data_IF_723751508459
#
_entry.id   IF_723751508459
#
_cell.length_a   1.000
_cell.length_b   1.000
_cell.length_c   1.000
_cell.angle_alpha   90.00
_cell.angle_beta   90.00
_cell.angle_gamma   90.00
#
_symmetry.space_group_name_H-M   'P 1'
#
loop_
_entity.id
_entity.type
_entity.pdbx_description
1 polymer ?
#
# COMPACT_ATOMS: atom_id res chain seq x y z
N UNK A 1 4.62 16.13 0.22
CA UNK A 1 4.68 14.99 -1.23
C UNK A 1 3.44 14.51 -1.17
N UNK A 2 3.03 14.22 -2.50
CA UNK A 2 1.66 13.42 -2.96
C UNK A 2 2.12 12.23 -2.91
N UNK A 3 2.07 11.60 -1.91
CA UNK A 3 2.07 10.29 -2.07
C UNK A 3 0.29 9.81 -1.65
N UNK A 4 -0.20 8.77 -2.66
CA UNK A 4 -1.66 8.40 -1.76
C UNK A 4 -2.93 8.94 -2.44
N UNK A 5 -2.07 10.19 -3.18
CA UNK A 5 -3.80 10.83 -3.94
C UNK A 5 -4.35 9.89 -4.94
N UNK A 6 -4.94 9.02 -5.04
CA UNK A 6 -5.72 8.42 -5.85
C UNK A 6 -7.09 7.96 -5.03
N UNK A 7 -7.21 8.51 -3.99
CA UNK A 7 -8.53 8.87 -3.91
C UNK A 7 -9.01 10.26 -4.05
N UNK A 8 -10.47 10.59 -3.84
CA UNK A 8 -11.08 11.96 -3.85
C UNK A 8 -10.52 12.44 -2.65
N UNK A 9 -11.06 14.14 -2.74
CA UNK A 9 -10.68 14.90 -1.44
C UNK A 9 -11.82 14.46 -0.66
N UNK A 10 -12.56 13.64 -0.79
CA UNK A 10 -14.06 13.40 0.17
C UNK A 10 -14.28 12.03 0.16
N UNK A 11 -14.31 11.40 1.59
CA UNK A 11 -15.40 9.97 1.48
C UNK A 11 -16.39 10.24 2.12
N UNK A 12 -17.80 9.49 1.79
CA UNK A 12 -19.33 9.69 2.32
C UNK A 12 -19.54 8.33 2.95
N UNK A 13 -19.97 8.37 4.30
CA UNK A 13 -20.46 7.22 5.03
C UNK A 13 -21.88 7.21 5.59
N UNK A 14 -22.49 6.41 5.61
CA UNK A 14 -24.03 6.44 6.60
C UNK A 14 -23.55 6.15 7.91
N UNK A 15 -24.52 7.52 8.61
CA UNK A 15 -23.98 7.46 9.69
C UNK A 15 -24.51 6.44 10.83
N UNK A 16 -25.92 5.85 10.39
CA UNK A 16 -26.08 4.18 10.95
C UNK A 16 -24.68 3.20 11.01
N UNK A 17 -23.94 3.36 10.04
CA UNK A 17 -23.21 2.72 10.18
C UNK A 17 -21.75 2.66 11.18
N UNK A 18 -21.54 4.01 11.82
CA UNK A 18 -20.94 4.88 12.75
C UNK A 18 -21.22 4.78 14.22
N UNK A 19 -22.35 5.59 14.20
CA UNK A 19 -23.56 5.66 15.28
C UNK A 19 -23.12 4.50 15.91
N UNK A 20 -23.27 3.06 15.69
CA UNK A 20 -23.26 1.96 16.93
C UNK A 20 -22.49 1.35 17.20
N UNK A 21 -20.83 2.29 16.89
CA UNK A 21 -19.81 1.86 16.98
C UNK A 21 -19.14 0.55 16.55
N UNK A 22 -20.02 -0.27 15.69
CA UNK A 22 -20.28 -1.27 14.57
C UNK A 22 -19.07 -1.17 14.04
N UNK A 23 -18.62 0.38 13.62
CA UNK A 23 -16.99 0.50 12.63
C UNK A 23 -16.72 2.19 12.99
N UNK A 24 -15.22 2.11 12.99
CA UNK A 24 -14.44 3.19 13.38
C UNK A 24 -13.62 3.73 12.40
N UNK A 25 -13.91 4.90 12.13
CA UNK A 25 -13.18 5.42 10.79
C UNK A 25 -11.94 5.82 11.12
N UNK A 26 -10.50 5.21 10.46
CA UNK A 26 -8.86 5.25 11.39
C UNK A 26 -8.08 6.53 10.10
N UNK A 27 -8.19 7.49 10.22
CA UNK A 27 -7.32 8.16 9.86
C UNK A 27 -5.94 7.62 9.53
N UNK A 28 -5.09 6.89 9.05
CA UNK A 28 -3.78 6.38 8.44
C UNK A 28 -2.93 7.03 7.58
N UNK A 29 -1.21 7.24 7.82
CA UNK A 29 -0.34 7.66 7.09
C UNK A 29 0.71 7.26 7.40
N UNK A 30 1.31 6.46 6.60
CA UNK A 30 2.76 5.81 6.31
C UNK A 30 3.54 6.63 7.07
N UNK A 31 3.64 8.10 6.65
CA UNK A 31 4.49 9.36 7.00
C UNK A 31 4.28 9.77 8.50
N UNK A 32 3.19 9.43 9.28
CA UNK A 32 3.27 9.51 10.56
C UNK A 32 3.73 8.45 11.50
N UNK A 33 4.22 7.58 11.39
CA UNK A 33 4.81 6.97 11.83
C UNK A 33 6.50 7.44 12.52
N UNK A 34 6.81 7.07 14.01
CA UNK A 34 8.18 7.46 14.16
C UNK A 34 9.05 6.31 13.49
N UNK A 35 10.61 6.76 13.50
CA UNK A 35 11.45 5.29 13.15
C UNK A 35 11.08 3.97 13.43
N UNK A 36 10.96 4.14 15.15
CA UNK A 36 10.82 3.09 16.09
C UNK A 36 9.89 2.00 15.31
N UNK A 37 8.37 2.80 15.44
CA UNK A 37 7.29 2.43 14.93
C UNK A 37 7.74 1.77 13.34
N UNK A 38 8.03 2.39 12.31
CA UNK A 38 8.17 2.26 11.63
C UNK A 38 9.34 0.79 10.78
N UNK A 39 10.39 0.93 12.08
CA UNK A 39 11.04 -0.79 11.90
C UNK A 39 10.41 -1.78 12.88
N UNK A 40 9.44 -1.30 13.71
CA UNK A 40 9.03 -2.84 14.42
C UNK A 40 7.55 -3.29 13.71
N UNK A 41 7.36 -2.36 12.84
CA UNK A 41 6.34 -2.84 11.50
C UNK A 41 6.60 -3.55 10.46
N UNK A 42 7.67 -3.19 9.85
CA UNK A 42 8.74 -3.53 8.77
C UNK A 42 9.34 -4.93 8.96
N UNK A 43 9.49 -4.68 10.39
CA UNK A 43 10.13 -6.28 11.17
C UNK A 43 8.63 -7.42 11.35
N UNK A 44 7.93 -7.13 11.62
CA UNK A 44 6.99 -7.94 11.64
C UNK A 44 6.36 -8.58 10.38
N UNK A 45 6.01 -7.08 9.19
CA UNK A 45 6.01 -7.82 7.76
C UNK A 45 7.18 -8.65 7.67
N UNK A 46 8.25 -8.80 7.38
CA UNK A 46 8.94 -9.34 6.91
C UNK A 46 9.39 -10.43 7.61
N UNK A 47 9.04 -10.55 8.75
CA UNK A 47 8.84 -11.61 9.46
C UNK A 47 8.12 -12.76 8.94
N UNK A 48 6.62 -12.39 8.77
CA UNK A 48 5.46 -12.84 8.19
C UNK A 48 6.16 -13.35 6.78
N UNK A 49 6.58 -12.48 6.01
CA UNK A 49 6.98 -12.41 4.52
C UNK A 49 7.96 -13.96 4.47
N UNK A 50 9.13 -14.33 5.12
CA UNK A 50 10.05 -14.97 5.65
C UNK A 50 9.09 -16.34 6.11
N UNK A 51 8.29 -16.34 6.48
CA UNK A 51 8.08 -17.78 7.37
C UNK A 51 6.80 -18.34 5.80
N UNK A 52 6.61 -17.27 4.87
CA UNK A 52 5.85 -17.59 3.73
C UNK A 52 4.57 -17.70 3.81
N UNK A 53 4.06 -16.91 5.30
CA UNK A 53 2.37 -16.38 5.52
C UNK A 53 2.18 -15.29 4.47
N UNK A 54 2.72 -14.67 4.24
CA UNK A 54 2.76 -13.33 3.29
C UNK A 54 3.56 -13.03 1.67
N UNK A 55 2.34 -13.10 0.51
CA UNK A 55 3.37 -13.10 -0.47
C UNK A 55 2.29 -11.58 -1.23
N UNK A 56 3.32 -11.10 -2.05
CA UNK A 56 2.78 -10.02 -2.89
C UNK A 56 3.00 -10.64 -4.33
N UNK A 57 1.88 -11.03 -5.07
CA UNK A 57 1.86 -11.27 -6.70
C UNK A 57 2.48 -9.73 -7.00
N UNK A 58 3.73 -10.18 -8.08
CA UNK A 58 4.47 -9.25 -8.78
C UNK A 58 5.20 -9.54 -9.89
N UNK A 59 5.32 -8.70 -10.87
CA UNK A 59 5.85 -8.99 -11.98
C UNK A 59 7.24 -8.08 -11.99
N UNK A 60 8.67 -8.76 -12.66
CA UNK A 60 9.62 -8.08 -12.17
C UNK A 60 10.05 -7.46 -13.84
N UNK A 61 10.44 -6.30 -13.98
CA UNK A 61 11.09 -5.83 -15.34
C UNK A 61 12.46 -5.12 -15.20
N UNK A 62 13.08 -4.78 -16.14
CA UNK A 62 14.17 -4.39 -16.29
C UNK A 62 14.30 -2.62 -16.33
N UNK A 63 14.59 -2.06 -16.01
CA UNK A 63 14.38 -0.31 -15.54
C UNK A 63 13.77 0.04 -16.89
N UNK A 64 14.34 0.15 -17.68
CA UNK A 64 14.35 0.08 -19.62
C UNK A 64 12.92 0.48 -19.71
N UNK A 65 11.94 -0.54 -19.18
CA UNK A 65 10.95 -1.41 -19.20
C UNK A 65 9.68 0.12 -18.42
N UNK A 66 10.36 0.71 -17.73
CA UNK A 66 9.42 1.30 -16.79
C UNK A 66 8.20 1.83 -17.26
N UNK A 67 7.84 2.56 -18.66
CA UNK A 67 6.69 2.93 -18.96
C UNK A 67 5.62 2.21 -19.51
N UNK A 68 5.85 0.56 -19.70
CA UNK A 68 5.41 -0.27 -19.72
C UNK A 68 4.95 -0.97 -17.87
N UNK A 69 5.60 -0.93 -17.20
CA UNK A 69 5.32 -1.23 -15.79
C UNK A 69 4.18 0.22 -15.34
N UNK A 70 4.47 1.22 -16.29
CA UNK A 70 3.33 1.91 -15.53
C UNK A 70 2.38 1.90 -16.19
N UNK A 71 1.92 1.53 -17.34
CA UNK A 71 0.77 1.27 -18.32
C UNK A 71 0.17 0.15 -17.41
N UNK A 72 0.48 -0.82 -16.94
CA UNK A 72 0.51 -2.01 -16.62
C UNK A 72 0.13 -1.58 -15.04
N UNK A 73 0.72 -0.70 -14.09
CA UNK A 73 -0.13 -0.46 -12.90
C UNK A 73 -1.35 0.57 -12.98
N UNK A 74 -1.40 1.28 -14.17
CA UNK A 74 -2.85 2.31 -14.32
C UNK A 74 -3.71 1.37 -14.59
N UNK A 75 -3.17 0.31 -15.31
CA UNK A 75 -4.73 -0.53 -15.87
C UNK A 75 -5.07 -1.73 -14.91
N UNK A 76 -4.80 -1.25 -13.44
CA UNK A 76 -4.61 -2.67 -12.75
C UNK A 76 -4.24 -3.12 -12.19
N UNK A 77 -2.95 -4.18 -13.14
CA UNK A 77 -2.36 -4.94 -12.83
C UNK A 77 -1.30 -4.82 -11.63
N UNK A 78 -1.00 -6.50 -11.28
CA UNK A 78 -0.04 -6.50 -10.22
C UNK A 78 1.22 -5.62 -9.92
N UNK A 79 1.68 -5.84 -8.45
CA UNK A 79 2.97 -4.69 -7.97
C UNK A 79 3.87 -5.21 -8.83
N UNK A 80 4.27 -4.33 -10.26
CA UNK A 80 5.66 -4.10 -10.85
C UNK A 80 6.95 -3.90 -9.98
N UNK A 81 7.92 -4.99 -10.21
CA UNK A 81 9.15 -4.34 -9.45
C UNK A 81 9.92 -4.37 -10.68
N UNK A 82 11.19 -2.88 -10.68
CA UNK A 82 11.84 -2.47 -11.57
C UNK A 82 13.58 -2.78 -11.23
N UNK A 83 14.28 -3.76 -12.33
CA UNK A 83 15.34 -4.07 -11.38
C UNK A 83 16.57 -3.23 -12.34
N UNK A 84 17.71 -2.66 -11.63
CA UNK A 84 18.66 -2.55 -12.55
C UNK A 84 19.18 -3.78 -13.41
N UNK A 85 19.57 -3.33 -15.08
CA UNK A 85 19.84 -4.09 -15.72
C UNK A 85 20.97 -4.82 -15.37
#
# INVERSE_FOLDING_TARGET
MNLGGSGADTAEFSSAALRSRSADVLGYTNNALTAEQRAGALTAVLGHAAAGALGVEHEVRPLDRGPEAWAATAAGGVRQVLVPA
#
